data_IF_145701095759
#
_entry.id   IF_145701095759
#
_cell.length_a   1.000
_cell.length_b   1.000
_cell.length_c   1.000
_cell.angle_alpha   90.00
_cell.angle_beta   90.00
_cell.angle_gamma   90.00
#
_symmetry.space_group_name_H-M   'P 1'
#
loop_
_entity.id
_entity.type
_entity.pdbx_description
1 polymer ?
#
# COMPACT_ATOMS: atom_id res chain seq x y z
N UNK A 1 37.89 24.77 -4.86
CA UNK A 1 37.52 24.46 -6.50
C UNK A 1 37.12 23.17 -6.37
N UNK A 2 36.66 22.54 -6.05
CA UNK A 2 36.08 20.99 -6.12
C UNK A 2 34.81 20.75 -7.05
N UNK A 3 34.67 20.65 -8.53
CA UNK A 3 33.23 20.28 -8.78
C UNK A 3 33.27 18.62 -9.15
N UNK A 4 32.89 18.10 -8.66
CA UNK A 4 32.55 17.00 -8.75
C UNK A 4 31.08 16.69 -9.87
N UNK A 5 31.52 15.98 -10.60
CA UNK A 5 31.56 15.75 -11.96
C UNK A 5 29.97 14.77 -12.30
N UNK A 6 28.95 15.56 -12.22
CA UNK A 6 27.62 14.44 -12.76
C UNK A 6 27.99 14.24 -14.33
N UNK A 7 28.39 12.97 -13.83
CA UNK A 7 27.78 11.90 -15.71
C UNK A 7 26.52 11.41 -15.45
N UNK A 8 26.17 12.56 -16.37
CA UNK A 8 24.55 12.46 -17.00
C UNK A 8 24.97 11.09 -17.59
N UNK A 9 23.88 10.44 -17.25
CA UNK A 9 23.57 8.94 -18.21
C UNK A 9 23.09 8.89 -18.88
N UNK A 10 23.79 9.24 -19.92
CA UNK A 10 22.93 9.38 -21.63
C UNK A 10 21.92 8.32 -22.03
N UNK A 11 21.02 7.89 -20.92
CA UNK A 11 20.16 6.58 -21.69
C UNK A 11 18.46 7.73 -22.30
N UNK A 12 18.39 7.62 -22.94
CA UNK A 12 16.60 7.76 -23.80
C UNK A 12 15.80 7.69 -22.95
N UNK A 13 15.82 6.39 -22.53
CA UNK A 13 14.49 6.12 -21.60
C UNK A 13 14.57 6.22 -20.32
N UNK A 14 15.37 7.01 -19.34
CA UNK A 14 15.45 7.70 -18.20
C UNK A 14 14.95 9.25 -18.30
N UNK A 15 14.93 9.70 -19.56
CA UNK A 15 14.42 10.97 -19.68
C UNK A 15 12.33 11.56 -19.80
N UNK A 16 12.09 10.22 -20.55
CA UNK A 16 10.46 9.90 -20.53
C UNK A 16 10.15 9.55 -19.00
N UNK A 17 10.62 8.29 -18.36
CA UNK A 17 10.22 8.10 -16.78
C UNK A 17 10.30 9.68 -16.00
N UNK A 18 11.31 9.90 -16.02
CA UNK A 18 11.02 11.31 -15.48
C UNK A 18 10.24 12.65 -15.50
N UNK A 19 9.97 13.08 -17.01
CA UNK A 19 8.65 13.58 -17.12
C UNK A 19 7.61 13.09 -16.87
N UNK A 20 7.33 11.91 -17.22
CA UNK A 20 5.76 11.07 -16.49
C UNK A 20 6.09 11.33 -14.94
N UNK A 21 6.97 11.04 -14.31
CA UNK A 21 6.61 11.39 -12.57
C UNK A 21 6.42 12.54 -12.31
N UNK A 22 6.95 13.40 -13.26
CA UNK A 22 6.93 14.72 -13.10
C UNK A 22 5.17 15.74 -13.44
N UNK A 23 4.76 14.99 -14.40
CA UNK A 23 3.67 15.22 -14.45
C UNK A 23 2.41 14.61 -13.97
N UNK A 24 2.80 13.08 -13.37
CA UNK A 24 1.94 12.14 -11.88
C UNK A 24 1.45 13.60 -11.03
N UNK A 25 2.77 14.19 -10.03
CA UNK A 25 2.73 15.09 -9.20
C UNK A 25 1.52 16.41 -9.26
N UNK A 26 1.57 16.96 -10.41
CA UNK A 26 1.29 18.18 -10.50
C UNK A 26 0.02 18.40 -10.76
N UNK A 27 -0.88 16.63 -10.79
CA UNK A 27 -2.53 16.77 -11.07
C UNK A 27 -2.88 16.34 -9.79
N UNK A 28 -2.35 16.28 -8.64
CA UNK A 28 -2.99 15.75 -7.25
C UNK A 28 -2.41 17.02 -5.99
N UNK A 29 -2.61 18.06 -6.64
CA UNK A 29 -2.23 18.96 -5.64
C UNK A 29 -3.13 19.59 -4.95
N UNK A 30 -3.23 19.37 -3.37
CA UNK A 30 -4.56 19.60 -2.37
C UNK A 30 -5.01 21.41 -3.00
N UNK A 31 -6.39 21.49 -3.18
CA UNK A 31 -7.09 22.32 -3.29
C UNK A 31 -7.14 23.15 -2.29
N UNK A 32 -7.06 24.49 -1.87
CA UNK A 32 -7.36 24.96 -0.58
C UNK A 32 -8.85 25.55 -0.29
N UNK A 33 -10.11 25.16 -0.88
CA UNK A 33 -11.46 25.22 -0.82
C UNK A 33 -12.21 24.34 -0.29
N UNK A 34 -11.49 23.90 1.03
CA UNK A 34 -12.32 22.45 1.91
C UNK A 34 -12.92 23.66 3.09
N UNK A 35 -12.23 24.65 3.33
CA UNK A 35 -12.11 25.61 4.84
C UNK A 35 -13.61 25.92 5.03
N UNK A 36 -14.48 25.97 4.45
CA UNK A 36 -15.84 26.71 4.87
C UNK A 36 -17.41 26.19 4.54
N UNK A 37 -17.29 24.85 5.40
CA UNK A 37 -18.83 24.46 5.32
C UNK A 37 -18.81 23.10 6.03
N UNK A 38 -18.62 23.39 7.42
CA UNK A 38 -19.37 22.13 8.40
C UNK A 38 -19.41 22.51 9.64
N UNK A 39 -20.36 23.87 9.43
CA UNK A 39 -21.53 24.47 10.96
C UNK A 39 -22.82 23.63 10.88
N UNK A 40 -22.00 22.91 11.78
CA UNK A 40 -23.27 22.21 12.65
C UNK A 40 -22.93 21.01 13.61
N UNK A 41 -22.14 21.63 14.46
CA UNK A 41 -21.89 21.17 16.03
C UNK A 41 -23.02 21.43 16.78
N UNK A 42 -23.65 20.61 17.28
CA UNK A 42 -24.77 20.12 17.96
C UNK A 42 -23.88 20.85 19.60
N UNK A 43 -23.87 21.74 19.97
CA UNK A 43 -23.34 22.10 21.74
C UNK A 43 -24.19 21.35 22.79
N UNK A 44 -23.68 20.27 23.03
CA UNK A 44 -23.60 19.53 24.14
C UNK A 44 -22.84 20.38 25.32
N UNK A 45 -23.77 20.71 26.51
CA UNK A 45 -22.69 21.81 27.59
C UNK A 45 -22.26 20.68 28.15
N UNK A 46 -20.49 20.98 28.34
CA UNK A 46 -19.59 20.84 29.36
C UNK A 46 -19.88 19.24 30.08
N UNK A 47 -18.69 18.57 30.16
CA UNK A 47 -18.64 17.59 30.98
C UNK A 47 -16.90 17.78 31.32
N UNK A 48 -16.29 19.09 31.50
CA UNK A 48 -14.73 19.49 31.76
C UNK A 48 -14.46 18.88 32.68
N UNK A 49 -15.13 18.27 34.05
CA UNK A 49 -14.75 18.23 35.25
C UNK A 49 -15.28 17.12 35.34
N UNK A 50 -15.55 15.25 35.43
CA UNK A 50 -16.52 14.41 36.20
C UNK A 50 -15.57 13.70 35.97
N UNK A 51 -15.33 12.82 36.96
CA UNK A 51 -14.24 11.42 37.01
C UNK A 51 -15.51 10.37 36.89
N UNK A 52 -14.25 9.31 35.57
CA UNK A 52 -15.44 8.66 34.83
C UNK A 52 -16.43 7.52 35.73
N UNK A 53 -17.29 7.84 35.54
CA UNK A 53 -18.25 6.78 36.35
C UNK A 53 -17.74 4.81 35.91
N UNK A 54 -18.51 3.88 36.75
CA UNK A 54 -18.25 2.76 36.31
C UNK A 54 -19.09 2.29 35.12
N UNK A 55 -19.41 3.14 34.02
CA UNK A 55 -20.05 2.39 32.95
C UNK A 55 -19.18 3.67 32.33
N UNK A 56 -18.83 4.61 32.72
CA UNK A 56 -17.55 5.27 31.37
C UNK A 56 -16.29 4.71 31.15
N UNK A 57 -15.77 3.93 32.66
CA UNK A 57 -14.94 3.03 32.77
C UNK A 57 -14.90 1.74 31.63
N UNK A 58 -16.10 1.07 31.79
CA UNK A 58 -16.62 0.14 30.88
C UNK A 58 -16.07 0.33 29.78
N UNK A 59 -16.39 1.50 28.94
CA UNK A 59 -16.43 1.53 27.73
C UNK A 59 -15.42 1.98 27.29
N UNK A 60 -14.64 2.48 27.81
CA UNK A 60 -12.95 2.88 28.01
C UNK A 60 -12.38 1.40 27.69
N UNK A 61 -12.63 0.48 28.82
CA UNK A 61 -11.62 -0.68 28.35
C UNK A 61 -12.41 -1.67 27.28
N UNK A 62 -13.53 -1.32 26.73
CA UNK A 62 -13.98 -1.97 26.15
C UNK A 62 -13.19 -1.70 24.61
N UNK A 63 -13.36 0.32 24.46
CA UNK A 63 -12.66 0.71 23.46
C UNK A 63 -11.12 0.09 23.62
N UNK A 64 -11.17 0.21 24.36
CA UNK A 64 -8.79 -0.54 24.51
C UNK A 64 -8.69 -2.01 24.56
N UNK A 65 -9.80 -2.59 24.26
CA UNK A 65 -9.52 -3.61 24.03
C UNK A 65 -9.81 -3.98 22.76
N UNK A 66 -10.85 -3.23 21.88
CA UNK A 66 -11.10 -3.01 20.51
C UNK A 66 -9.80 -2.75 19.64
N UNK A 67 -9.88 -1.41 20.11
CA UNK A 67 -8.39 -0.69 19.79
C UNK A 67 -7.28 -1.86 19.78
N UNK A 68 -6.92 -2.18 20.68
CA UNK A 68 -5.67 -3.59 20.60
C UNK A 68 -6.19 -4.73 19.23
N UNK A 69 -7.54 -5.54 19.11
CA UNK A 69 -7.87 -5.99 18.64
C UNK A 69 -7.73 -5.84 16.80
N UNK A 70 -7.97 -4.33 16.89
CA UNK A 70 -7.68 -3.91 15.09
C UNK A 70 -6.08 -3.60 15.18
N UNK A 71 -5.51 -3.08 15.57
CA UNK A 71 -4.40 -2.99 15.88
C UNK A 71 -3.23 -4.71 15.56
N UNK A 72 -4.00 -5.42 16.09
CA UNK A 72 -3.50 -7.12 15.74
C UNK A 72 -3.98 -7.32 14.67
N UNK A 73 -5.14 -6.82 14.09
CA UNK A 73 -5.46 -7.60 12.57
C UNK A 73 -4.74 -6.95 12.13
N UNK A 74 -4.29 -5.73 11.91
CA UNK A 74 -3.32 -5.06 10.60
C UNK A 74 -2.20 -5.45 10.99
N UNK A 75 -1.51 -5.57 12.23
CA UNK A 75 -0.34 -6.43 11.94
C UNK A 75 -0.01 -7.65 11.28
N UNK A 76 -1.12 -8.46 11.64
CA UNK A 76 -1.18 -9.77 11.01
C UNK A 76 -1.53 -9.67 8.98
N UNK A 77 -2.19 -8.75 9.15
CA UNK A 77 -2.04 -8.78 7.65
C UNK A 77 -1.43 -7.73 6.76
N UNK A 78 -0.65 -7.05 7.72
CA UNK A 78 0.47 -6.57 7.19
C UNK A 78 1.80 -7.21 7.06
N UNK A 79 1.77 -8.44 8.05
CA UNK A 79 2.83 -9.69 7.65
C UNK A 79 2.51 -10.80 6.59
N UNK A 80 1.57 -10.48 6.60
CA UNK A 80 0.77 -11.77 5.14
C UNK A 80 0.79 -10.71 3.73
N UNK A 81 0.70 -9.82 3.60
CA UNK A 81 0.51 -8.86 2.26
C UNK A 81 2.48 -8.85 2.17
N UNK A 82 3.18 -9.11 3.34
CA UNK A 82 5.09 -8.55 3.01
C UNK A 82 5.17 -10.02 2.39
N UNK A 83 4.51 -11.35 3.09
CA UNK A 83 4.79 -12.75 2.30
C UNK A 83 4.40 -13.01 0.97
N UNK A 84 3.69 -12.57 0.76
CA UNK A 84 2.71 -12.73 -0.65
C UNK A 84 3.57 -11.89 -1.50
N UNK A 85 4.08 -10.64 -1.10
CA UNK A 85 5.06 -9.92 -1.76
C UNK A 85 6.44 -10.63 -1.96
N UNK A 86 7.22 -10.84 -1.15
CA UNK A 86 8.00 -11.98 -1.10
C UNK A 86 7.93 -13.05 -2.04
N UNK A 87 6.95 -13.87 -2.11
CA UNK A 87 6.86 -15.11 -2.56
C UNK A 87 6.54 -14.42 -3.76
N UNK A 88 5.50 -13.36 -4.40
CA UNK A 88 5.71 -13.25 -5.93
C UNK A 88 6.58 -12.57 -6.46
N UNK A 89 7.51 -12.15 -5.57
CA UNK A 89 9.05 -11.81 -6.35
C UNK A 89 9.69 -13.11 -5.99
N UNK A 90 9.71 -13.87 -6.22
CA UNK A 90 10.36 -15.15 -5.90
C UNK A 90 10.03 -15.55 -7.38
N UNK A 91 8.53 -15.96 -7.52
CA UNK A 91 8.04 -16.41 -8.55
C UNK A 91 7.91 -15.79 -9.81
N UNK A 92 8.46 -14.50 -9.66
CA UNK A 92 8.58 -14.18 -11.06
C UNK A 92 9.91 -13.72 -11.45
N UNK A 93 10.58 -13.88 -10.81
CA UNK A 93 12.23 -14.38 -10.94
C UNK A 93 12.34 -15.75 -11.52
N UNK A 94 11.99 -16.68 -10.76
CA UNK A 94 12.31 -18.48 -11.43
C UNK A 94 11.01 -18.00 -12.81
N UNK A 95 9.96 -17.15 -12.98
CA UNK A 95 9.32 -17.41 -14.44
C UNK A 95 10.31 -16.98 -14.91
N UNK A 96 10.90 -15.71 -14.88
CA UNK A 96 12.43 -15.06 -15.92
C UNK A 96 13.03 -16.13 -15.96
N UNK A 97 13.74 -16.38 -15.51
CA UNK A 97 14.69 -18.03 -15.56
C UNK A 97 14.53 -18.61 -16.43
N UNK A 98 13.38 -19.07 -16.38
CA UNK A 98 13.23 -20.59 -17.05
C UNK A 98 12.65 -19.99 -18.62
N UNK A 99 11.77 -18.68 -19.13
CA UNK A 99 11.83 -17.73 -19.86
C UNK A 99 12.62 -17.65 -20.72
N UNK A 100 14.00 -17.05 -20.22
CA UNK A 100 15.07 -16.78 -20.41
C UNK A 100 15.91 -18.35 -21.08
N UNK A 101 15.40 -19.58 -20.39
CA UNK A 101 16.22 -20.73 -21.05
C UNK A 101 15.62 -21.32 -22.12
N UNK A 102 14.72 -20.89 -22.42
CA UNK A 102 13.62 -21.40 -23.37
C UNK A 102 13.66 -20.74 -24.51
N UNK A 103 14.17 -21.09 -26.24
CA UNK A 103 14.44 -20.64 -27.46
C UNK A 103 12.92 -19.91 -27.36
N UNK A 104 12.62 -18.85 -28.12
CA UNK A 104 11.50 -17.94 -28.05
C UNK A 104 10.37 -18.24 -28.18
N UNK A 105 10.24 -19.53 -28.98
CA UNK A 105 8.70 -19.96 -29.59
C UNK A 105 8.20 -21.20 -28.26
N UNK A 106 8.73 -22.01 -27.59
CA UNK A 106 8.18 -22.73 -26.83
C UNK A 106 8.39 -22.92 -25.30
N UNK A 107 6.77 -22.36 -25.17
CA UNK A 107 6.23 -22.11 -23.77
C UNK A 107 6.09 -23.56 -23.14
N UNK A 108 7.21 -24.24 -22.20
CA UNK A 108 6.26 -24.87 -21.37
C UNK A 108 5.52 -25.06 -20.22
N UNK A 109 4.53 -26.21 -20.30
CA UNK A 109 3.60 -26.09 -19.83
C UNK A 109 3.75 -25.91 -18.31
N UNK A 110 4.82 -25.99 -17.80
CA UNK A 110 5.39 -25.41 -16.25
C UNK A 110 5.50 -24.56 -16.35
N UNK A 111 5.99 -23.55 -17.28
CA UNK A 111 5.57 -22.05 -17.30
C UNK A 111 4.57 -21.00 -17.24
N UNK A 112 3.52 -21.84 -17.99
CA UNK A 112 2.25 -21.45 -18.41
C UNK A 112 1.15 -21.33 -16.35
N UNK A 113 1.84 -22.47 -16.06
CA UNK A 113 1.45 -22.58 -14.49
C UNK A 113 1.96 -22.09 -13.57
N UNK A 114 3.23 -21.63 -13.69
CA UNK A 114 3.41 -20.48 -12.95
C UNK A 114 3.30 -19.25 -13.23
N UNK A 115 3.10 -19.01 -14.43
CA UNK A 115 2.14 -17.85 -14.81
C UNK A 115 0.59 -17.31 -14.28
N UNK A 116 -0.13 -18.50 -14.67
CA UNK A 116 -1.43 -18.45 -13.61
C UNK A 116 -1.53 -18.24 -11.86
N UNK A 117 -0.21 -19.19 -11.23
CA UNK A 117 0.13 -18.93 -10.03
C UNK A 117 0.49 -17.41 -9.62
N UNK A 118 1.34 -17.02 -10.44
CA UNK A 118 1.85 -15.48 -10.17
C UNK A 118 0.26 -14.58 -10.29
N UNK A 119 -0.09 -14.74 -11.77
CA UNK A 119 -1.55 -14.16 -11.62
C UNK A 119 -2.47 -14.08 -10.21
N UNK A 120 -3.02 -15.32 -9.69
CA UNK A 120 -3.75 -15.43 -8.90
C UNK A 120 -3.10 -14.78 -7.84
N UNK A 121 -1.78 -15.36 -7.41
CA UNK A 121 -1.06 -14.76 -6.09
C UNK A 121 -1.40 -12.92 -6.15
N UNK A 122 -0.84 -12.63 -7.08
CA UNK A 122 -0.99 -10.98 -7.15
C UNK A 122 -2.68 -9.92 -7.00
N UNK A 123 -3.49 -11.63 -7.70
CA UNK A 123 -4.75 -10.87 -7.46
C UNK A 123 -5.47 -11.28 -6.08
N UNK A 124 -5.09 -12.02 -5.32
CA UNK A 124 -5.47 -12.05 -3.71
C UNK A 124 -4.78 -11.19 -3.01
N UNK A 125 -3.52 -10.59 -3.38
CA UNK A 125 -2.59 -9.55 -2.45
C UNK A 125 -3.24 -8.15 -2.69
N UNK A 126 -3.66 -8.08 -3.89
CA UNK A 126 -4.35 -6.98 -4.46
C UNK A 126 -5.81 -6.45 -3.56
N UNK A 127 -6.56 -7.69 -3.86
CA UNK A 127 -7.47 -7.66 -2.97
C UNK A 127 -7.38 -7.49 -1.40
N UNK A 128 -6.83 -8.32 -0.70
CA UNK A 128 -6.35 -7.91 0.69
C UNK A 128 -6.03 -6.45 0.82
N UNK A 129 -5.30 -5.73 0.22
CA UNK A 129 -5.18 -4.40 0.12
C UNK A 129 -5.97 -3.62 0.17
N UNK A 130 -6.99 -3.49 -0.64
CA UNK A 130 -8.29 -2.99 -0.89
C UNK A 130 -8.78 -2.86 0.49
N UNK A 131 -8.83 -3.51 1.20
CA UNK A 131 -9.59 -4.46 2.32
C UNK A 131 -8.91 -3.26 3.72
N UNK A 132 -8.17 -3.09 3.15
CA UNK A 132 -7.68 -1.63 4.14
C UNK A 132 -7.79 -0.11 3.93
N UNK A 133 -8.52 0.32 2.72
CA UNK A 133 -9.00 1.46 2.50
C UNK A 133 -10.54 1.78 2.31
N UNK A 134 -11.31 0.76 2.67
CA UNK A 134 -12.51 0.99 2.77
C UNK A 134 -12.85 0.61 4.10
#
# INVERSE_FOLDING_TARGET
MASQKIFVFLCPTVITVSGLVCLLFLLVGPSPVRALMQQNGSYVPNAVNRMPDANDREKMQQQERDEARIEEANAQRKKEVSADSEKLLRMAVDLKDELDKTSKDTLSINTIHKIDAIEKLAHDMKNKMKLRTN
#
